data_IF_469195787097
#
_entry.id   IF_469195787097
#
_cell.length_a   1.000
_cell.length_b   1.000
_cell.length_c   1.000
_cell.angle_alpha   90.00
_cell.angle_beta   90.00
_cell.angle_gamma   90.00
#
_symmetry.space_group_name_H-M   'P 1'
#
loop_
_entity.id
_entity.type
_entity.pdbx_description
1 polymer ?
#
# COMPACT_ATOMS: atom_id res chain seq x y z
N UNK A 1 -11.98 -26.06 13.42
CA UNK A 1 -10.47 -26.29 12.51
C UNK A 1 -9.98 -25.34 11.97
N UNK A 2 -8.52 -24.52 12.14
CA UNK A 2 -8.83 -23.53 11.56
C UNK A 2 -7.94 -23.43 10.04
N UNK A 3 -8.61 -22.72 9.37
CA UNK A 3 -8.08 -22.84 7.89
C UNK A 3 -7.65 -21.54 7.61
N UNK A 4 -6.29 -21.37 8.58
CA UNK A 4 -5.54 -20.21 7.86
C UNK A 4 -5.03 -20.59 6.43
N UNK A 5 -4.87 -21.50 6.37
CA UNK A 5 -3.76 -22.27 4.78
C UNK A 5 -5.09 -21.93 3.70
N UNK A 6 -6.19 -21.79 4.03
CA UNK A 6 -6.85 -21.79 2.93
C UNK A 6 -7.16 -20.45 2.84
N UNK A 7 -6.90 -18.99 3.95
CA UNK A 7 -7.25 -17.93 3.34
C UNK A 7 -6.57 -17.28 2.05
N UNK A 8 -7.24 -16.55 1.16
CA UNK A 8 -6.72 -16.36 -0.20
C UNK A 8 -5.73 -15.30 -0.11
N UNK A 9 -4.15 -15.58 -0.60
CA UNK A 9 -3.35 -14.24 -0.62
C UNK A 9 -3.07 -13.64 -1.55
N UNK A 10 -2.76 -12.08 -0.70
CA UNK A 10 -3.36 -11.13 -1.20
C UNK A 10 -2.19 -10.25 -1.39
N UNK A 11 -1.90 -9.60 -2.88
CA UNK A 11 -0.83 -8.51 -2.62
C UNK A 11 -1.73 -7.19 -3.04
N UNK A 12 -1.12 -6.55 -2.29
CA UNK A 12 -2.18 -4.94 -2.95
C UNK A 12 -0.87 -3.64 -2.84
N UNK A 13 -1.11 -3.63 -4.04
CA UNK A 13 -0.71 -2.17 -4.76
C UNK A 13 -1.55 -0.94 -4.33
N UNK A 14 -0.75 0.40 -4.06
CA UNK A 14 -1.06 1.22 -3.87
C UNK A 14 -0.51 1.97 -4.58
N UNK A 15 -1.84 2.98 -5.49
CA UNK A 15 -1.26 3.86 -6.49
C UNK A 15 -1.01 5.68 -5.18
N UNK A 16 0.17 5.67 -4.57
CA UNK A 16 0.06 6.60 -3.84
C UNK A 16 0.08 7.87 -4.12
N UNK A 17 -0.05 8.18 -5.31
CA UNK A 17 -0.03 9.61 -5.90
C UNK A 17 -1.55 10.05 -5.69
N UNK A 18 -2.36 9.23 -5.91
CA UNK A 18 -4.02 9.38 -6.09
C UNK A 18 -4.72 8.80 -4.52
N UNK A 19 -3.77 8.54 -3.73
CA UNK A 19 -4.56 8.03 -2.37
C UNK A 19 -3.98 8.98 -0.81
N UNK A 20 -5.24 9.35 -0.49
CA UNK A 20 -5.09 10.05 0.71
C UNK A 20 -3.75 8.92 2.09
N UNK A 21 -3.04 9.07 2.18
CA UNK A 21 -2.08 8.50 3.17
C UNK A 21 -3.17 8.00 4.63
N UNK A 22 -4.06 9.11 5.02
CA UNK A 22 -4.51 9.24 6.25
C UNK A 22 -5.77 7.91 6.48
N UNK A 23 -6.09 7.53 4.84
CA UNK A 23 -7.03 6.25 4.48
C UNK A 23 -6.30 4.75 4.70
N UNK A 24 -5.26 4.54 4.64
CA UNK A 24 -4.83 3.54 4.09
C UNK A 24 -4.59 2.71 5.08
N UNK A 25 -4.46 2.46 6.41
CA UNK A 25 -4.72 2.18 7.15
C UNK A 25 -6.06 1.37 7.45
N UNK A 26 -7.35 1.86 6.99
CA UNK A 26 -8.43 1.41 6.95
C UNK A 26 -8.80 0.43 5.89
N UNK A 27 -7.58 1.22 4.86
CA UNK A 27 -8.17 0.15 3.65
C UNK A 27 -7.58 -1.47 3.96
N UNK A 28 -6.34 -0.80 4.49
CA UNK A 28 -5.75 -2.59 4.71
C UNK A 28 -6.53 -3.45 5.97
N UNK A 29 -6.98 -2.76 6.99
CA UNK A 29 -8.20 -3.54 7.62
C UNK A 29 -8.92 -4.14 7.08
N UNK A 30 -9.91 -3.14 6.03
CA UNK A 30 -10.65 -4.00 5.13
C UNK A 30 -10.54 -4.71 4.47
N UNK A 31 -9.21 -5.16 3.95
CA UNK A 31 -8.75 -6.31 3.19
C UNK A 31 -8.55 -7.37 3.57
N UNK A 32 -8.16 -7.14 4.72
CA UNK A 32 -7.71 -8.18 5.93
C UNK A 32 -8.58 -9.15 6.41
N UNK A 33 -9.83 -8.31 6.03
CA UNK A 33 -10.81 -9.14 6.06
C UNK A 33 -11.14 -10.49 5.44
N UNK A 34 -10.80 -10.12 4.06
CA UNK A 34 -11.16 -10.88 2.88
C UNK A 34 -9.53 -11.69 2.85
N UNK A 35 -8.42 -11.95 3.34
CA UNK A 35 -7.74 -12.81 3.40
C UNK A 35 -6.12 -12.41 3.49
N UNK A 36 -5.00 -12.63 3.46
CA UNK A 36 -3.98 -12.85 4.17
C UNK A 36 -3.22 -11.85 2.88
N UNK A 37 -3.02 -10.97 3.34
CA UNK A 37 -2.09 -9.56 2.56
C UNK A 37 -0.28 -10.03 3.24
N UNK A 38 0.05 -10.40 1.82
CA UNK A 38 1.46 -11.16 1.62
C UNK A 38 2.06 -10.39 1.18
N UNK A 39 1.70 -9.25 0.24
CA UNK A 39 2.85 -7.96 -0.15
C UNK A 39 1.71 -6.41 -0.11
N UNK A 40 2.97 -5.80 0.14
CA UNK A 40 2.12 -4.11 0.26
C UNK A 40 3.02 -3.50 -0.07
N UNK A 41 2.89 -2.73 -1.49
CA UNK A 41 3.76 -1.55 -1.78
C UNK A 41 2.97 -0.94 -2.61
N UNK A 42 3.46 0.54 -2.27
CA UNK A 42 2.78 1.90 -2.72
C UNK A 42 3.47 2.75 -3.92
N UNK A 43 3.23 2.60 -4.89
CA UNK A 43 4.29 3.26 -5.98
C UNK A 43 3.44 4.36 -6.03
N UNK A 44 4.43 5.73 -6.08
CA UNK A 44 4.25 7.44 -6.44
C UNK A 44 6.10 7.67 -6.43
N UNK A 45 5.29 8.75 -6.70
CA UNK A 45 6.45 9.94 -7.10
C UNK A 45 7.14 10.64 -6.12
N UNK A 46 8.02 9.43 -5.52
CA UNK A 46 8.06 9.82 -4.10
C UNK A 46 9.40 11.31 -4.25
N UNK A 47 9.41 11.84 -5.30
CA UNK A 47 10.37 12.88 -5.51
C UNK A 47 10.06 14.75 -4.99
N UNK A 48 8.43 14.23 -5.11
CA UNK A 48 7.35 15.54 -5.05
C UNK A 48 7.54 15.51 -3.42
N UNK A 49 8.08 15.02 -3.01
CA UNK A 49 8.08 15.45 -1.34
C UNK A 49 6.95 14.49 -0.33
N UNK A 50 6.08 13.78 -1.24
CA UNK A 50 5.41 12.78 -0.98
C UNK A 50 5.96 11.68 0.08
N UNK A 51 6.76 11.38 0.22
CA UNK A 51 7.59 10.75 1.17
C UNK A 51 7.20 11.01 2.69
N UNK A 52 7.66 12.50 2.52
CA UNK A 52 7.35 13.26 4.08
C UNK A 52 6.16 12.74 4.39
N UNK A 53 5.29 13.14 3.49
CA UNK A 53 3.80 13.04 4.33
C UNK A 53 3.32 11.38 4.23
N UNK A 54 4.03 10.20 3.84
CA UNK A 54 3.90 8.55 4.04
C UNK A 54 4.66 7.72 4.29
N UNK A 55 5.51 8.69 5.42
CA UNK A 55 6.77 8.17 5.90
C UNK A 55 6.26 7.40 7.01
N UNK A 56 5.75 8.05 8.01
CA UNK A 56 5.95 7.02 9.33
C UNK A 56 4.78 5.70 8.72
N UNK A 57 3.48 5.94 8.01
CA UNK A 57 2.51 5.02 7.82
C UNK A 57 3.74 3.72 7.13
N UNK A 58 4.52 4.31 5.42
CA UNK A 58 4.96 3.17 5.28
C UNK A 58 5.68 2.16 6.44
N UNK A 59 6.35 2.91 7.76
CA UNK A 59 6.77 2.40 8.13
C UNK A 59 6.06 1.41 9.29
N UNK A 60 4.82 2.05 9.97
CA UNK A 60 4.24 1.74 11.03
C UNK A 60 3.04 0.58 10.32
N UNK A 61 2.94 0.50 8.81
CA UNK A 61 2.10 -0.59 8.17
C UNK A 61 2.89 -1.48 6.95
N UNK A 62 4.85 -1.34 7.42
CA UNK A 62 5.36 -2.04 6.70
C UNK A 62 5.26 -2.15 5.07
N UNK A 63 4.64 -0.69 4.48
CA UNK A 63 5.15 -0.88 3.28
C UNK A 63 5.59 -0.52 2.35
N UNK A 64 5.99 -1.02 1.67
CA UNK A 64 7.03 -0.51 0.55
C UNK A 64 6.85 0.17 -0.26
N UNK A 65 7.79 1.33 -0.22
CA UNK A 65 7.25 2.16 -1.25
C UNK A 65 8.24 2.05 -2.81
N UNK A 66 8.04 2.26 -4.22
CA UNK A 66 8.12 1.75 -5.07
C UNK A 66 7.83 2.91 -5.81
N UNK A 67 9.37 3.87 -6.56
CA UNK A 67 9.44 4.95 -7.05
C UNK A 67 8.53 4.49 -8.41
N UNK A 68 7.95 5.57 -9.00
CA UNK A 68 6.82 5.98 -10.42
C UNK A 68 7.13 6.47 -10.83
N UNK A 69 7.83 7.11 -12.30
CA UNK A 69 8.43 8.17 -12.52
C UNK A 69 6.77 8.69 -13.39
N UNK A 70 6.87 9.72 -13.05
CA UNK A 70 5.41 10.41 -14.69
C UNK A 70 6.25 10.43 -15.35
N UNK A 71 4.94 9.66 -16.34
CA UNK A 71 4.95 9.41 -17.82
C UNK A 71 4.42 11.09 -18.46
N UNK A 72 5.70 11.62 -19.48
CA UNK A 72 4.38 12.76 -20.09
C UNK A 72 3.68 12.45 -21.07
N UNK A 73 2.72 12.01 -20.78
CA UNK A 73 1.58 11.66 -22.03
C UNK A 73 1.15 12.30 -23.18
N UNK A 74 1.28 12.55 -24.20
CA UNK A 74 1.15 13.84 -24.61
C UNK A 74 0.01 14.97 -25.01
#
# INVERSE_FOLDING_TARGET
>A
MDNMDNLQKIVLLIDADNTQVSKIEAVIREISTHGRIVVTRAYGNWKKGMLKNWENELKRLAIKAEQQFDYVTG
#
